data_IF_815430106042
#
_entry.id   IF_815430106042
#
_cell.length_a   1.000
_cell.length_b   1.000
_cell.length_c   1.000
_cell.angle_alpha   90.00
_cell.angle_beta   90.00
_cell.angle_gamma   90.00
#
_symmetry.space_group_name_H-M   'P 1'
#
loop_
_entity.id
_entity.type
_entity.pdbx_description
1 polymer ?
#
# COMPACT_ATOMS: atom_id res chain seq x y z
N UNK A 1 15.58 10.27 5.94
CA UNK A 1 14.45 10.85 5.87
C UNK A 1 14.29 11.88 7.56
N UNK A 2 14.09 12.92 7.69
CA UNK A 2 14.05 13.84 8.64
C UNK A 2 13.21 12.76 9.58
N UNK A 3 13.30 12.37 11.02
CA UNK A 3 12.25 11.72 11.89
C UNK A 3 11.05 12.03 12.01
N UNK A 4 10.50 13.44 11.84
CA UNK A 4 9.18 14.04 12.21
C UNK A 4 8.25 13.70 11.18
N UNK A 5 8.57 13.45 9.79
CA UNK A 5 8.29 12.96 8.52
C UNK A 5 7.30 11.75 8.47
N UNK A 6 6.14 11.67 8.25
CA UNK A 6 5.68 10.58 7.94
C UNK A 6 5.69 10.47 5.91
N UNK A 7 6.30 8.84 5.67
CA UNK A 7 6.66 8.72 4.37
C UNK A 7 5.42 7.94 3.76
N UNK A 8 5.01 8.07 2.97
CA UNK A 8 3.91 7.72 2.17
C UNK A 8 4.17 7.15 0.59
N UNK A 9 4.30 6.03 0.45
CA UNK A 9 3.86 5.39 -0.83
C UNK A 9 3.07 5.03 -2.04
N UNK A 10 2.60 5.99 -2.95
CA UNK A 10 2.09 6.33 -3.88
C UNK A 10 1.85 5.65 -5.34
N UNK A 11 2.65 4.32 -5.63
CA UNK A 11 3.16 3.67 -6.75
C UNK A 11 3.72 2.50 -6.66
N UNK A 12 3.26 1.91 -7.34
CA UNK A 12 3.90 0.16 -7.33
C UNK A 12 3.16 -0.51 -6.42
N UNK A 13 1.96 -0.56 -5.97
CA UNK A 13 1.96 -1.37 -4.72
C UNK A 13 0.11 -1.90 -5.68
N UNK A 14 0.27 -3.11 -6.12
CA UNK A 14 -0.71 -4.09 -6.37
C UNK A 14 -1.31 -5.21 -5.73
N UNK A 15 -0.45 -6.22 -4.88
CA UNK A 15 -0.42 -7.10 -4.24
C UNK A 15 0.18 -7.35 -2.79
N UNK A 16 -0.13 -7.92 -1.92
CA UNK A 16 0.45 -7.94 -1.27
C UNK A 16 2.00 -7.81 -0.37
N UNK A 17 2.43 -8.65 -1.54
CA UNK A 17 4.07 -8.74 -1.70
C UNK A 17 5.11 -6.90 -1.86
N UNK A 18 4.18 -6.62 -2.39
CA UNK A 18 4.30 -4.94 -2.60
C UNK A 18 4.26 -4.31 -1.33
N UNK A 19 3.46 -4.06 -0.55
CA UNK A 19 3.19 -3.76 0.81
C UNK A 19 4.71 -4.16 1.87
N UNK A 20 4.90 -5.48 2.00
CA UNK A 20 5.54 -6.54 2.48
C UNK A 20 7.13 -5.80 2.24
N UNK A 21 7.29 -5.73 0.93
CA UNK A 21 8.53 -4.44 0.31
C UNK A 21 8.92 -3.46 1.09
N UNK A 22 7.94 -2.72 0.72
CA UNK A 22 7.91 -1.61 1.32
C UNK A 22 8.23 -1.07 2.88
N UNK A 23 6.95 -2.29 3.38
CA UNK A 23 7.53 -2.51 4.98
C UNK A 23 8.84 -2.55 5.22
N UNK A 24 9.41 -3.36 5.06
CA UNK A 24 11.09 -3.70 4.98
C UNK A 24 11.91 -2.47 4.58
N UNK A 25 11.14 -1.94 3.55
CA UNK A 25 12.01 -0.35 3.31
C UNK A 25 11.86 0.84 4.15
N UNK A 26 10.84 0.45 5.36
CA UNK A 26 10.55 1.48 6.35
C UNK A 26 9.70 1.86 6.60
N UNK A 27 8.64 1.90 5.37
CA UNK A 27 7.23 2.92 4.58
C UNK A 27 6.34 1.74 5.91
N UNK A 28 5.45 2.91 6.61
CA UNK A 28 4.50 1.95 6.56
C UNK A 28 2.91 2.74 6.28
N UNK A 29 2.85 4.31 5.37
CA UNK A 29 1.70 4.40 4.56
C UNK A 29 1.74 3.89 3.63
N UNK A 30 0.11 3.88 2.81
CA UNK A 30 0.51 3.63 1.66
C UNK A 30 -1.04 4.90 1.00
N UNK A 31 -0.96 5.47 -0.29
CA UNK A 31 -1.54 6.17 -0.83
C UNK A 31 -2.27 4.99 -2.24
N UNK A 32 -3.24 4.38 -2.75
CA UNK A 32 -3.38 3.67 -3.42
C UNK A 32 -5.25 3.47 -4.11
N UNK A 33 -4.92 4.40 -5.08
CA UNK A 33 -6.00 4.38 -5.79
C UNK A 33 -6.48 3.06 -7.17
N UNK A 34 -5.81 3.56 -8.54
CA UNK A 34 -6.51 2.40 -9.16
C UNK A 34 -6.39 0.77 -9.00
N UNK A 35 -5.43 0.20 -7.81
CA UNK A 35 -5.61 -0.95 -7.72
C UNK A 35 -7.01 -1.53 -6.83
N UNK A 36 -7.64 -0.40 -5.96
CA UNK A 36 -8.90 -0.45 -5.62
C UNK A 36 -10.21 0.11 -6.69
N UNK A 37 -9.66 1.26 -7.15
CA UNK A 37 -11.15 1.58 -8.46
C UNK A 37 -11.41 0.35 -9.45
N UNK A 38 -10.25 -0.43 -9.50
CA UNK A 38 -10.51 -1.48 -10.92
C UNK A 38 -10.36 -2.15 -10.11
N UNK A 39 -10.85 -3.17 -9.07
CA UNK A 39 -11.33 -4.32 -8.08
C UNK A 39 -13.18 -4.09 -8.15
N UNK A 40 -13.51 -5.70 -8.55
CA UNK A 40 -15.02 -6.26 -8.25
C UNK A 40 -15.83 -5.40 -7.07
N UNK A 41 -14.51 -5.59 -5.83
CA UNK A 41 -14.73 -5.74 -4.96
C UNK A 41 -13.55 -4.88 -3.95
N UNK A 42 -14.28 -3.59 -3.47
CA UNK A 42 -13.31 -3.02 -2.52
C UNK A 42 -12.31 -3.12 -1.43
N UNK A 43 -13.64 -3.79 -0.10
CA UNK A 43 -13.43 -4.40 0.75
C UNK A 43 -12.49 -5.80 0.91
N UNK A 44 -12.85 -6.75 -0.79
CA UNK A 44 -11.85 -8.06 -0.15
C UNK A 44 -10.57 -6.96 -0.88
N UNK A 45 -10.24 -6.58 -1.96
CA UNK A 45 -8.85 -5.84 -2.69
C UNK A 45 -7.91 -5.28 -1.56
N UNK A 46 -8.78 -4.68 -0.52
CA UNK A 46 -8.64 -4.18 1.15
C UNK A 46 -7.80 -4.98 1.95
N UNK A 47 -8.35 -6.19 2.39
CA UNK A 47 -8.25 -7.21 2.83
C UNK A 47 -6.90 -8.01 2.52
N UNK A 48 -6.67 -8.41 0.94
CA UNK A 48 -5.73 -9.04 0.26
C UNK A 48 -5.09 -8.34 0.54
N UNK A 49 -4.58 -6.82 0.45
CA UNK A 49 -3.39 -5.93 0.04
C UNK A 49 -2.76 -5.98 1.98
N UNK A 50 -4.03 -6.08 2.82
CA UNK A 50 -3.06 -5.90 4.37
C UNK A 50 -3.57 -7.14 5.34
N UNK A 51 -4.06 -8.06 5.01
CA UNK A 51 -4.25 -8.79 5.56
C UNK A 51 -3.07 -10.39 5.24
#
# INVERSE_FOLDING_TARGET
MPSDRIVVSESGINNKKDIHRLRQAGVNAFLIGEALLKSKDVGEKLRELLE
#
